data_IF_249943597960
#
_entry.id   IF_249943597960
#
_cell.length_a   1.000
_cell.length_b   1.000
_cell.length_c   1.000
_cell.angle_alpha   90.00
_cell.angle_beta   90.00
_cell.angle_gamma   90.00
#
_symmetry.space_group_name_H-M   'P 1'
#
loop_
_entity.id
_entity.type
_entity.pdbx_description
1 polymer ?
#
# COMPACT_ATOMS: atom_id res chain seq x y z
N UNK A 1 -14.76 -10.00 10.86
CA UNK A 1 -15.80 -10.12 10.29
C UNK A 1 -15.23 -11.70 9.60
N UNK A 2 -14.65 -12.17 9.69
CA UNK A 2 -14.24 -13.64 9.38
C UNK A 2 -13.25 -14.63 10.59
N UNK A 3 -13.36 -14.62 11.54
CA UNK A 3 -12.67 -15.29 12.34
C UNK A 3 -11.53 -16.80 12.08
N UNK A 4 -12.70 -17.89 11.28
CA UNK A 4 -11.87 -18.98 10.64
C UNK A 4 -11.09 -18.80 9.66
N UNK A 5 -11.52 -17.91 8.66
CA UNK A 5 -11.02 -17.64 7.38
C UNK A 5 -9.21 -16.71 7.47
N UNK A 6 -9.95 -15.38 8.77
CA UNK A 6 -8.15 -15.31 9.17
C UNK A 6 -6.90 -15.69 9.61
N UNK A 7 -7.68 -17.24 10.79
CA UNK A 7 -7.30 -17.44 10.88
C UNK A 7 -6.16 -18.67 10.16
N UNK A 8 -7.24 -19.42 9.55
CA UNK A 8 -6.36 -20.24 8.46
C UNK A 8 -5.70 -20.09 7.31
N UNK A 9 -6.10 -18.46 7.01
CA UNK A 9 -5.29 -18.25 5.15
C UNK A 9 -4.91 -16.98 5.66
N UNK A 10 -4.93 -16.25 6.31
CA UNK A 10 -4.45 -15.15 7.00
C UNK A 10 -4.63 -13.78 5.86
N UNK A 11 -5.58 -13.86 5.39
CA UNK A 11 -6.02 -13.17 3.75
C UNK A 11 -6.34 -11.61 4.46
N UNK A 12 -6.90 -11.13 5.41
CA UNK A 12 -6.26 -9.84 5.83
C UNK A 12 -5.10 -9.16 6.02
N UNK A 13 -3.84 -10.07 6.63
CA UNK A 13 -2.35 -9.76 6.75
C UNK A 13 -1.93 -9.23 5.78
N UNK A 14 -2.06 -7.85 5.32
CA UNK A 14 -1.29 -7.70 4.21
C UNK A 14 -0.14 -7.18 4.88
N UNK A 15 0.94 -7.76 4.58
CA UNK A 15 2.49 -7.47 5.25
C UNK A 15 3.56 -7.90 4.34
N UNK A 16 3.15 -7.00 3.19
CA UNK A 16 4.39 -7.47 2.08
C UNK A 16 4.98 -6.07 2.79
N UNK A 17 6.13 -5.95 2.28
CA UNK A 17 7.68 -4.52 1.91
C UNK A 17 7.30 -4.31 0.78
N UNK A 18 6.63 -3.70 0.18
CA UNK A 18 6.56 -3.56 -1.49
C UNK A 18 8.04 -2.79 -1.55
N UNK A 19 7.79 -1.52 -0.83
CA UNK A 19 8.74 -0.39 -1.28
C UNK A 19 9.89 -0.91 -1.23
N UNK A 20 10.35 -1.55 -0.26
CA UNK A 20 12.03 -2.46 -0.36
C UNK A 20 11.73 -3.46 -1.52
N UNK A 21 10.75 -3.98 -2.02
CA UNK A 21 10.99 -4.84 -3.39
C UNK A 21 11.21 -3.55 -4.21
N UNK A 22 10.65 -2.62 -4.27
CA UNK A 22 11.04 -1.94 -5.94
C UNK A 22 12.52 -1.14 -5.50
N UNK A 23 12.88 -0.67 -4.19
CA UNK A 23 14.21 -0.21 -3.99
C UNK A 23 15.45 -1.84 -4.82
N UNK A 24 14.84 -3.12 -4.63
CA UNK A 24 15.76 -3.83 -4.84
C UNK A 24 16.14 -4.31 -6.59
N UNK A 25 14.65 -4.19 -6.92
CA UNK A 25 14.52 -4.06 -8.25
C UNK A 25 15.06 -2.65 -9.40
N UNK A 26 15.73 -1.73 -8.46
CA UNK A 26 16.55 -0.07 -9.24
C UNK A 26 14.96 0.76 -9.06
N UNK A 27 14.06 0.71 -8.53
CA UNK A 27 12.91 1.68 -8.50
C UNK A 27 12.91 2.33 -7.57
N UNK A 28 12.27 3.70 -7.47
CA UNK A 28 11.60 4.73 -6.15
C UNK A 28 11.19 3.29 -5.33
N UNK A 29 11.16 3.22 -4.56
CA UNK A 29 10.34 2.71 -3.53
C UNK A 29 10.21 3.64 -2.06
N UNK A 30 8.94 4.13 -1.63
CA UNK A 30 8.87 4.38 -0.37
C UNK A 30 7.32 3.92 0.13
N UNK A 31 7.67 3.80 1.88
CA UNK A 31 6.01 3.73 2.60
C UNK A 31 5.36 4.70 3.19
N UNK A 32 4.32 5.24 2.93
CA UNK A 32 4.00 6.04 3.51
C UNK A 32 2.62 5.37 4.67
N UNK A 33 2.76 5.95 6.07
CA UNK A 33 2.23 5.52 6.91
C UNK A 33 1.53 6.98 7.39
N UNK A 34 1.80 8.03 7.72
CA UNK A 34 1.13 9.71 7.47
C UNK A 34 0.26 9.96 6.47
N UNK A 35 -0.75 9.94 6.51
CA UNK A 35 -1.97 10.43 5.78
C UNK A 35 -1.51 11.98 4.82
N UNK A 36 -0.75 13.13 5.40
CA UNK A 36 0.02 14.13 5.45
C UNK A 36 1.47 13.74 4.38
N UNK A 37 1.72 12.54 4.46
CA UNK A 37 2.74 12.82 4.01
C UNK A 37 2.61 12.45 2.13
N UNK A 38 1.34 11.98 2.01
CA UNK A 38 0.75 11.60 0.55
C UNK A 38 1.21 12.13 -0.37
N UNK A 39 0.80 13.72 0.00
CA UNK A 39 1.66 14.85 -1.06
C UNK A 39 3.06 14.81 -1.77
N UNK A 40 3.09 15.15 -0.37
CA UNK A 40 4.93 14.93 0.12
C UNK A 40 5.80 13.57 -1.11
N UNK A 41 4.89 12.79 -0.80
CA UNK A 41 5.23 11.22 -1.30
C UNK A 41 5.39 11.36 -3.12
N UNK A 42 4.48 11.87 -3.44
CA UNK A 42 4.01 11.94 -4.67
C UNK A 42 4.67 12.94 -5.13
N UNK A 43 5.35 13.72 -4.70
CA UNK A 43 6.78 15.03 -5.14
C UNK A 43 7.76 13.95 -5.56
N UNK A 44 7.86 13.32 -4.53
CA UNK A 44 9.06 12.71 -4.71
C UNK A 44 9.90 11.72 -5.41
N UNK A 45 8.56 11.09 -6.19
CA UNK A 45 7.92 9.58 -6.93
C UNK A 45 8.24 10.33 -8.34
N UNK A 46 7.68 11.85 -8.38
CA UNK A 46 7.54 12.43 -9.55
C UNK A 46 8.94 12.39 -10.04
N UNK A 47 9.54 13.49 -9.26
CA UNK A 47 11.33 13.34 -9.28
C UNK A 47 12.05 12.45 -9.47
N UNK A 48 11.71 11.36 -8.62
CA UNK A 48 12.62 10.24 -9.48
C UNK A 48 12.01 9.43 -11.13
N UNK A 49 10.85 9.72 -11.70
CA UNK A 49 10.13 9.70 -12.95
C UNK A 49 10.88 10.37 -14.29
N UNK A 50 11.28 12.06 -13.46
CA UNK A 50 11.54 12.46 -14.18
C UNK A 50 13.18 12.58 -14.37
N UNK A 51 13.43 11.34 -13.86
CA UNK A 51 14.97 11.15 -14.40
C UNK A 51 15.14 9.59 -14.41
N UNK A 52 14.04 8.94 -15.35
CA UNK A 52 13.54 7.70 -15.52
C UNK A 52 13.74 6.68 -14.84
N UNK A 53 14.05 7.08 -13.63
CA UNK A 53 13.52 5.97 -12.63
C UNK A 53 12.09 5.55 -12.30
N UNK A 54 11.69 4.18 -12.66
CA UNK A 54 10.26 3.88 -12.02
C UNK A 54 10.25 4.49 -10.60
N UNK A 55 8.82 4.25 -10.08
CA UNK A 55 8.53 4.43 -8.55
C UNK A 55 7.18 4.03 -8.03
N UNK A 56 7.40 3.10 -6.94
CA UNK A 56 6.09 2.49 -6.13
C UNK A 56 6.25 3.70 -5.05
N UNK A 57 4.35 3.67 -4.94
CA UNK A 57 4.56 4.18 -3.36
C UNK A 57 3.52 3.18 -2.68
N UNK A 58 4.37 2.75 -1.47
CA UNK A 58 3.40 2.15 -0.76
C UNK A 58 2.49 2.85 0.30
N UNK A 59 1.04 2.56 0.69
CA UNK A 59 0.05 3.33 1.64
C UNK A 59 0.03 2.30 2.57
N UNK A 60 0.20 2.74 4.03
CA UNK A 60 -0.38 1.99 4.84
C UNK A 60 -1.94 2.21 5.10
N UNK A 61 -2.81 1.61 5.28
CA UNK A 61 -4.16 1.61 5.22
C UNK A 61 -4.37 0.90 6.43
N UNK A 62 -5.96 1.36 7.55
CA UNK A 62 -6.37 1.01 8.52
C UNK A 62 -6.59 -0.61 8.08
N UNK A 63 -7.18 -1.73 8.27
CA UNK A 63 -7.88 -2.84 8.41
C UNK A 63 -9.31 -1.91 8.34
N UNK A 64 -10.35 -2.07 7.25
CA UNK A 64 -11.62 -1.41 6.99
C UNK A 64 -12.34 -2.85 7.77
N UNK A 65 -13.51 -2.69 8.77
CA UNK A 65 -14.35 -4.20 8.72
C UNK A 65 -15.64 -3.30 8.90
N UNK A 66 -15.92 -1.77 8.33
CA UNK A 66 -17.32 -1.80 8.06
C UNK A 66 -17.75 -2.08 6.81
N UNK A 67 -17.94 -3.34 6.25
CA UNK A 67 -18.66 -4.01 5.15
C UNK A 67 -20.54 -3.29 4.81
N UNK A 68 -20.19 -2.67 3.24
CA UNK A 68 -21.77 -2.25 2.96
C UNK A 68 -22.83 -3.78 3.19
N UNK A 69 -23.62 -2.90 3.88
CA UNK A 69 -24.99 -4.64 4.44
C UNK A 69 -26.07 -4.20 3.29
N UNK A 70 -25.95 -3.38 1.90
CA UNK A 70 -27.04 -3.41 1.21
C UNK A 70 -26.61 -4.83 -0.12
N UNK A 71 -27.37 -5.23 -0.13
CA UNK A 71 -27.74 -6.40 -1.45
C UNK A 71 -27.44 -5.95 -2.54
N UNK A 72 -26.47 -6.44 -3.53
CA UNK A 72 -26.52 -6.27 -5.04
C UNK A 72 -27.60 -6.80 -5.98
N UNK A 73 -28.29 -5.67 -6.21
CA UNK A 73 -29.52 -5.32 -7.14
C UNK A 73 -29.44 -7.06 -8.22
#
# INVERSE_FOLDING_TARGET
NYPVATDSFAFTNLYGDYASLAQSLGAHGERVVDPGEIIPAIGRAKKAMDTGQPALIEFMTKEENNLSRFPPR
#
